data_IF_842423342094
#
_entry.id   IF_842423342094
#
_cell.length_a   1.000
_cell.length_b   1.000
_cell.length_c   1.000
_cell.angle_alpha   90.00
_cell.angle_beta   90.00
_cell.angle_gamma   90.00
#
_symmetry.space_group_name_H-M   'P 1'
#
loop_
_entity.id
_entity.type
_entity.pdbx_description
1 polymer ?
#
# COMPACT_ATOMS: atom_id res chain seq x y z
N UNK A 1 1.48 -0.18 20.79
CA UNK A 1 1.82 -0.38 19.61
C UNK A 1 1.72 0.64 18.41
N UNK A 2 2.44 0.99 17.65
CA UNK A 2 1.99 1.99 16.43
C UNK A 2 1.91 1.43 15.14
N UNK A 3 0.87 1.36 14.52
CA UNK A 3 1.47 0.62 13.01
C UNK A 3 1.31 1.86 11.90
N UNK A 4 1.66 1.66 11.01
CA UNK A 4 1.27 2.33 9.57
C UNK A 4 0.69 1.38 8.90
N UNK A 5 -0.21 1.94 7.84
CA UNK A 5 -1.01 1.21 7.04
C UNK A 5 -0.97 2.09 5.73
N UNK A 6 -0.39 1.83 4.36
CA UNK A 6 -0.31 2.41 3.29
C UNK A 6 -1.53 1.75 2.35
N UNK A 7 -2.82 2.72 1.71
CA UNK A 7 -3.66 2.29 1.68
C UNK A 7 -3.74 2.66 0.21
N UNK A 8 -4.16 2.04 -0.67
CA UNK A 8 -3.92 2.13 -2.35
C UNK A 8 -5.34 1.59 -3.13
N UNK A 9 -6.09 1.85 -4.02
CA UNK A 9 -7.07 1.01 -4.73
C UNK A 9 -7.19 0.20 -5.73
N UNK A 10 -6.26 -0.06 -6.73
CA UNK A 10 -5.68 -0.10 -7.65
C UNK A 10 -6.18 -2.10 -7.62
N UNK A 11 -5.56 -2.70 -6.79
CA UNK A 11 -5.72 -3.98 -5.87
C UNK A 11 -7.01 -4.56 -5.10
N UNK A 12 -7.55 -3.50 -4.90
CA UNK A 12 -8.70 -3.81 -4.07
C UNK A 12 -9.88 -4.74 -4.73
N UNK A 13 -10.47 -5.39 -3.51
CA UNK A 13 -11.28 -6.41 -3.93
C UNK A 13 -12.64 -6.48 -4.93
N UNK A 14 -12.62 -6.77 -6.33
CA UNK A 14 -13.52 -7.06 -7.37
C UNK A 14 -13.43 -5.42 -8.50
N UNK A 15 -12.39 -4.71 -8.46
CA UNK A 15 -11.50 -3.50 -9.24
C UNK A 15 -11.09 -5.01 -10.54
N UNK A 16 -11.34 -4.28 -11.64
CA UNK A 16 -11.26 -4.67 -13.11
C UNK A 16 -10.66 -4.14 -14.18
N UNK A 17 -11.18 -2.78 -13.87
CA UNK A 17 -11.05 -1.72 -14.91
C UNK A 17 -10.69 -0.41 -14.18
N UNK A 18 -10.51 0.41 -15.21
CA UNK A 18 -9.68 1.85 -14.84
C UNK A 18 -10.52 3.05 -14.27
N UNK A 19 -11.54 2.81 -14.49
CA UNK A 19 -12.46 3.62 -14.08
C UNK A 19 -13.48 3.11 -12.95
N UNK A 20 -13.14 2.20 -12.03
CA UNK A 20 -13.45 1.68 -10.57
C UNK A 20 -12.51 2.16 -10.23
N UNK A 21 -11.03 2.67 -10.52
CA UNK A 21 -9.62 3.32 -9.46
C UNK A 21 -10.10 4.86 -9.99
N UNK A 22 -10.71 5.48 -10.84
CA UNK A 22 -10.40 6.77 -11.15
C UNK A 22 -11.43 8.09 -10.68
N UNK A 23 -11.16 8.78 -9.83
CA UNK A 23 -11.71 9.79 -9.63
C UNK A 23 -12.37 10.66 -10.92
N UNK A 24 -14.00 10.31 -10.58
CA UNK A 24 -14.44 11.55 -11.81
C UNK A 24 -15.21 10.26 -12.50
N UNK A 25 -15.37 8.97 -12.57
CA UNK A 25 -15.86 8.12 -13.63
C UNK A 25 -16.72 7.73 -12.16
N UNK A 26 -18.50 6.99 -12.94
CA UNK A 26 -19.12 6.91 -12.26
C UNK A 26 -19.45 5.82 -11.02
N UNK A 27 -18.61 4.67 -11.66
CA UNK A 27 -17.80 3.44 -11.28
C UNK A 27 -17.37 3.52 -10.06
N UNK A 28 -16.24 4.89 -10.00
CA UNK A 28 -15.30 4.85 -8.59
C UNK A 28 -15.79 5.32 -7.11
N UNK A 29 -17.10 5.52 -6.99
CA UNK A 29 -18.11 5.90 -5.99
C UNK A 29 -17.91 4.28 -5.06
N UNK A 30 -18.31 3.25 -5.61
CA UNK A 30 -18.54 2.03 -5.01
C UNK A 30 -17.00 1.10 -4.83
N UNK A 31 -16.06 1.49 -6.04
CA UNK A 31 -14.73 0.80 -5.22
C UNK A 31 -14.05 1.89 -4.11
N UNK A 32 -14.27 2.97 -4.49
CA UNK A 32 -13.92 3.72 -3.17
C UNK A 32 -14.83 3.08 -1.76
N UNK A 33 -16.10 3.37 -1.45
CA UNK A 33 -16.16 2.25 -0.55
C UNK A 33 -15.67 0.79 0.38
N UNK A 34 -15.26 0.39 -1.33
CA UNK A 34 -14.45 -1.18 -0.87
C UNK A 34 -13.31 -0.85 -0.10
N UNK A 35 -12.78 0.02 -0.64
CA UNK A 35 -11.39 0.78 -0.80
C UNK A 35 -11.08 1.11 0.83
N UNK A 36 -12.12 1.72 1.53
CA UNK A 36 -12.49 2.24 2.66
C UNK A 36 -12.96 0.86 4.11
N UNK A 37 -13.87 0.24 3.27
CA UNK A 37 -13.98 -0.94 4.07
C UNK A 37 -12.86 -1.69 4.09
N UNK A 38 -11.97 -2.10 3.04
CA UNK A 38 -11.07 -3.27 3.50
C UNK A 38 -9.57 -2.24 4.59
N UNK A 39 -9.79 -1.11 4.25
CA UNK A 39 -8.86 -0.33 5.25
C UNK A 39 -9.74 -0.36 6.94
N UNK A 40 -10.33 -0.38 6.98
CA UNK A 40 -11.29 -0.22 8.22
C UNK A 40 -10.86 -1.81 8.91
N UNK A 41 -11.26 -2.95 7.81
CA UNK A 41 -10.97 -3.86 8.49
C UNK A 41 -9.73 -4.59 8.76
N UNK A 42 -8.51 -3.84 8.00
CA UNK A 42 -7.24 -3.65 8.50
C UNK A 42 -6.97 -3.12 9.22
N UNK A 43 -7.46 -1.90 9.71
CA UNK A 43 -7.61 -0.95 11.24
C UNK A 43 -7.54 -1.72 12.62
N UNK A 44 -9.18 -2.43 12.39
CA UNK A 44 -9.73 -3.58 13.38
C UNK A 44 -8.82 -4.81 13.70
N UNK A 45 -8.20 -5.59 12.17
CA UNK A 45 -7.45 -6.55 12.56
C UNK A 45 -5.85 -6.05 13.55
N UNK A 46 -5.25 -4.96 13.24
CA UNK A 46 -4.65 -4.37 13.66
C UNK A 46 -5.25 -4.01 15.05
N UNK A 47 -6.39 -3.56 15.66
CA UNK A 47 -6.17 -3.24 16.75
C UNK A 47 -6.49 -4.48 17.89
N UNK A 48 -7.21 -5.73 17.32
CA UNK A 48 -7.35 -6.69 17.46
C UNK A 48 -5.65 -7.39 17.86
N UNK A 49 -4.77 -7.10 17.39
CA UNK A 49 -3.54 -7.67 16.89
C UNK A 49 -2.55 -6.94 18.31
N UNK A 50 -3.51 -5.76 18.90
CA UNK A 50 -3.45 -5.03 20.56
C UNK A 50 -2.56 -3.79 19.74
N UNK A 51 -2.82 -2.84 18.73
CA UNK A 51 -2.27 -2.06 17.74
C UNK A 51 -3.22 -0.54 18.94
N UNK A 52 -2.30 0.29 19.43
CA UNK A 52 -2.65 1.63 20.22
C UNK A 52 -2.80 2.95 19.30
N UNK A 53 -2.15 3.08 18.37
CA UNK A 53 -2.03 3.77 17.19
C UNK A 53 -2.38 3.58 16.30
N UNK A 54 -2.88 3.56 15.23
CA UNK A 54 -2.84 3.60 13.69
C UNK A 54 -2.52 4.57 13.22
N UNK A 55 -1.94 4.68 12.03
CA UNK A 55 -1.67 5.83 10.96
C UNK A 55 -1.88 5.29 9.53
N UNK A 56 -2.80 5.74 8.88
CA UNK A 56 -2.67 5.61 7.72
C UNK A 56 -2.56 6.73 6.67
N UNK A 57 -1.83 6.44 5.68
CA UNK A 57 -1.52 7.04 4.45
C UNK A 57 -2.50 7.04 3.10
N UNK A 58 -3.62 7.51 2.43
CA UNK A 58 -4.18 7.33 1.79
C UNK A 58 -3.31 7.59 0.35
N UNK A 59 -2.30 6.73 -0.29
CA UNK A 59 -1.51 6.42 -1.26
C UNK A 59 -2.01 6.31 -2.42
N UNK A 60 -2.87 6.63 -2.89
CA UNK A 60 -3.57 6.37 -4.35
C UNK A 60 -3.30 7.69 -5.31
N UNK A 61 -3.17 8.23 -6.37
CA UNK A 61 -3.51 9.16 -7.40
C UNK A 61 -3.89 10.91 -6.87
N UNK A 62 -4.61 11.23 -5.85
CA UNK A 62 -4.42 12.27 -5.27
C UNK A 62 -4.50 12.80 -3.79
N UNK A 63 -3.79 11.12 -3.44
CA UNK A 63 -4.04 10.84 -1.46
C UNK A 63 -5.24 11.63 -1.25
N UNK A 64 -6.96 11.32 -1.45
CA UNK A 64 -8.02 12.07 -1.10
C UNK A 64 -9.05 10.54 -1.27
N UNK A 65 -8.76 9.49 -1.25
CA UNK A 65 -10.08 8.62 -2.02
C UNK A 65 -10.82 8.52 -0.61
N UNK A 66 -9.92 8.24 0.91
CA UNK A 66 -11.09 7.64 1.58
C UNK A 66 -12.04 8.09 2.37
N UNK A 67 -12.92 7.70 2.72
CA UNK A 67 -14.19 8.55 3.08
C UNK A 67 -14.19 8.29 4.69
N UNK A 68 -13.53 9.59 5.24
CA UNK A 68 -13.74 10.31 6.07
C UNK A 68 -14.41 9.74 7.51
N UNK A 69 -15.99 9.86 6.94
CA UNK A 69 -17.16 9.60 8.07
C UNK A 69 -17.37 8.02 8.49
N UNK A 70 -16.19 7.36 7.68
CA UNK A 70 -16.25 5.48 8.12
C UNK A 70 -14.66 5.28 8.86
N UNK A 71 -14.01 6.04 9.08
CA UNK A 71 -12.59 5.45 10.11
C UNK A 71 -13.09 5.28 10.84
N UNK A 72 -12.22 4.56 12.16
CA UNK A 72 -12.29 4.42 13.29
C UNK A 72 -11.79 5.93 14.15
N UNK A 73 -12.66 6.07 14.96
CA UNK A 73 -11.94 7.35 15.95
C UNK A 73 -10.15 7.58 16.82
N UNK A 74 -9.72 6.28 16.17
CA UNK A 74 -8.07 5.88 16.70
C UNK A 74 -7.39 6.04 15.69
N UNK A 75 -8.19 5.99 14.41
CA UNK A 75 -6.99 6.24 13.17
C UNK A 75 -6.78 7.45 13.00
N UNK A 76 -5.49 7.59 12.91
CA UNK A 76 -4.93 9.19 11.98
C UNK A 76 -4.72 8.75 11.08
N UNK A 77 -5.12 9.74 9.97
CA UNK A 77 -4.98 9.81 8.59
C UNK A 77 -4.35 11.15 8.06
N UNK A 78 -3.29 10.54 7.00
CA UNK A 78 -2.61 11.98 6.43
C UNK A 78 -3.28 11.36 4.96
N UNK A 79 -3.33 13.05 4.74
CA UNK A 79 -4.25 13.18 3.16
C UNK A 79 -3.40 13.99 2.10
N UNK A 80 -3.59 13.98 1.04
CA UNK A 80 -2.65 14.53 -0.20
C UNK A 80 -1.01 14.22 0.10
N UNK A 81 -0.44 14.39 -1.25
CA UNK A 81 1.08 14.53 -1.23
C UNK A 81 1.74 15.57 -0.40
N UNK A 82 2.86 14.92 0.17
CA UNK A 82 3.57 16.36 1.17
C UNK A 82 4.92 16.43 0.48
N UNK A 83 4.96 16.16 -1.12
CA UNK A 83 6.22 16.34 -2.01
C UNK A 83 7.47 16.02 -1.08
N UNK A 84 7.64 14.66 0.41
CA UNK A 84 8.19 14.14 0.56
C UNK A 84 8.23 12.87 -0.31
N UNK A 85 10.03 12.34 -0.46
CA UNK A 85 10.55 11.92 -1.06
C UNK A 85 9.90 10.06 -0.85
N UNK A 86 9.47 10.00 0.12
CA UNK A 86 8.70 8.71 1.04
C UNK A 86 7.21 8.33 0.19
N UNK A 87 7.02 9.22 -0.30
CA UNK A 87 5.62 9.21 -0.94
C UNK A 87 4.63 8.53 -0.64
N UNK A 88 4.52 7.65 -0.92
CA UNK A 88 2.99 6.33 -0.31
C UNK A 88 3.77 6.11 1.01
N UNK A 89 4.79 6.34 1.72
CA UNK A 89 5.03 5.96 2.94
C UNK A 89 5.28 7.59 4.00
N UNK A 90 4.95 8.41 3.57
CA UNK A 90 4.94 9.67 4.39
C UNK A 90 4.39 9.74 5.68
N UNK A 91 4.73 10.08 6.17
CA UNK A 91 4.18 9.85 7.71
C UNK A 91 4.66 8.64 8.64
N UNK A 92 5.84 7.45 8.08
CA UNK A 92 6.04 6.31 8.72
C UNK A 92 7.59 6.78 9.01
N UNK A 93 8.23 6.37 10.11
CA UNK A 93 9.22 6.86 11.18
C UNK A 93 9.78 5.84 12.23
N UNK A 94 10.61 5.25 12.90
CA UNK A 94 11.40 4.16 13.68
C UNK A 94 10.64 4.14 14.63
N UNK A 95 9.41 5.13 15.33
CA UNK A 95 8.56 4.73 16.35
C UNK A 95 7.43 3.92 15.91
N UNK A 96 7.44 2.95 14.75
CA UNK A 96 6.14 2.44 13.98
C UNK A 96 7.05 0.57 14.24
N UNK A 97 6.22 -0.63 15.13
CA UNK A 97 6.25 -1.56 14.67
C UNK A 97 5.94 -2.62 14.22
N UNK A 98 5.15 -1.88 12.49
CA UNK A 98 4.81 -2.59 11.57
C UNK A 98 4.22 -1.39 10.49
N UNK A 99 4.61 -2.09 9.75
CA UNK A 99 4.03 -1.63 8.27
C UNK A 99 3.06 -2.62 7.39
N UNK A 100 1.99 -2.17 7.18
CA UNK A 100 0.72 -2.84 6.53
C UNK A 100 0.59 -1.93 4.98
N UNK A 101 -0.21 -2.82 4.08
CA UNK A 101 -0.13 -2.56 3.00
C UNK A 101 -1.69 -3.05 2.01
N UNK A 102 -2.81 -2.42 1.66
CA UNK A 102 -4.09 -2.19 1.86
C UNK A 102 -4.03 -2.12 -0.06
N UNK A 103 -5.15 -3.28 -0.60
CA UNK A 103 -5.38 -2.30 -1.87
C UNK A 103 -4.58 -2.59 -2.97
N UNK A 104 -3.34 -3.11 -2.70
CA UNK A 104 -1.94 -3.15 -3.45
C UNK A 104 -1.92 -4.02 -4.69
N UNK A 105 -1.10 -3.52 -5.96
CA UNK A 105 -1.66 -3.95 -7.20
C UNK A 105 -0.16 -4.74 -8.01
N UNK A 106 -0.10 -5.16 -9.04
CA UNK A 106 0.96 -5.59 -10.16
C UNK A 106 1.94 -4.26 -10.30
N UNK A 107 2.98 -4.80 -10.74
CA UNK A 107 4.38 -4.06 -11.15
C UNK A 107 3.94 -3.24 -12.43
N UNK A 108 4.74 -2.41 -13.19
CA UNK A 108 4.20 -2.25 -14.31
C UNK A 108 5.29 -2.92 -15.15
N UNK A 109 4.69 -3.35 -16.55
CA UNK A 109 5.88 -4.46 -17.44
C UNK A 109 5.15 -5.92 -17.68
N UNK A 110 4.29 -5.89 -16.37
CA UNK A 110 3.62 -7.44 -16.65
C UNK A 110 1.80 -7.49 -17.07
N UNK A 111 2.04 -8.45 -17.67
CA UNK A 111 0.43 -8.59 -18.43
C UNK A 111 -0.37 -9.66 -17.43
N UNK A 112 -0.23 -9.05 -16.21
CA UNK A 112 -0.72 -9.80 -14.98
C UNK A 112 -2.16 -9.06 -14.68
N UNK A 113 -2.67 -8.29 -15.00
CA UNK A 113 -3.98 -7.90 -14.82
C UNK A 113 -3.90 -5.94 -15.65
N UNK A 114 -4.89 -5.54 -15.93
CA UNK A 114 -5.22 -4.01 -16.51
C UNK A 114 -4.92 -3.07 -16.09
N UNK A 115 -4.59 -2.94 -14.60
CA UNK A 115 -4.09 -1.60 -13.50
C UNK A 115 -2.74 -1.88 -13.01
N UNK A 116 -1.61 -3.22 -13.51
CA UNK A 116 -0.42 -2.86 -13.81
C UNK A 116 0.48 -2.16 -13.80
N UNK A 117 0.77 -1.48 -12.77
CA UNK A 117 1.77 0.34 -12.98
C UNK A 117 2.70 0.14 -11.85
N UNK A 118 3.75 1.19 -12.11
CA UNK A 118 4.74 1.46 -10.87
C UNK A 118 4.42 3.04 -10.86
N UNK A 119 4.44 3.77 -9.68
CA UNK A 119 4.30 4.84 -9.37
C UNK A 119 3.51 5.45 -10.55
N UNK A 120 3.39 5.81 -11.42
CA UNK A 120 3.00 6.22 -12.74
C UNK A 120 2.43 5.32 -13.85
N UNK A 121 1.29 5.19 -14.46
CA UNK A 121 1.16 4.81 -15.87
C UNK A 121 1.90 4.55 -17.38
N UNK A 122 3.13 5.42 -16.90
CA UNK A 122 3.67 5.50 -18.28
C UNK A 122 5.26 5.11 -17.84
N UNK A 123 5.60 4.76 -16.71
CA UNK A 123 6.81 3.73 -15.88
C UNK A 123 6.63 2.52 -17.08
N UNK A 124 7.44 1.91 -17.74
CA UNK A 124 7.34 0.44 -18.38
C UNK A 124 8.00 -0.67 -17.52
N UNK A 125 9.09 -0.27 -16.85
CA UNK A 125 9.37 -1.17 -15.61
C UNK A 125 10.61 -0.42 -15.13
N UNK A 126 10.11 -0.73 -13.51
CA UNK A 126 11.85 -0.03 -12.90
C UNK A 126 12.57 -1.08 -11.97
N UNK A 127 14.03 -0.90 -12.22
CA UNK A 127 14.41 -1.79 -11.35
C UNK A 127 15.38 -1.30 -10.41
N UNK A 128 15.55 -2.23 -9.15
CA UNK A 128 16.26 -2.14 -7.94
C UNK A 128 17.27 -3.54 -7.78
N UNK A 129 18.66 -3.24 -8.20
CA UNK A 129 19.79 -4.64 -8.17
C UNK A 129 19.17 -5.42 -8.93
N UNK A 130 19.09 -4.95 -10.36
CA UNK A 130 18.97 -5.72 -11.36
C UNK A 130 16.91 -6.39 -11.48
N UNK A 131 16.70 -6.61 -10.40
CA UNK A 131 15.05 -7.02 -10.06
C UNK A 131 13.90 -5.72 -10.53
N UNK A 132 12.73 -6.33 -11.30
CA UNK A 132 12.25 -5.23 -12.10
C UNK A 132 11.38 -5.13 -10.25
N UNK A 133 10.97 -3.94 -9.83
CA UNK A 133 10.24 -3.47 -8.47
C UNK A 133 8.80 -3.09 -8.99
N UNK A 134 8.21 -3.08 -8.24
CA UNK A 134 6.92 -2.73 -7.69
C UNK A 134 6.37 -1.39 -6.67
N UNK A 135 5.44 -0.91 -6.62
CA UNK A 135 5.23 -0.13 -5.46
C UNK A 135 5.15 -0.63 -4.13
N UNK A 136 5.18 -1.82 -3.91
CA UNK A 136 5.39 -2.86 -2.64
C UNK A 136 6.62 -2.40 -2.32
N UNK A 137 7.17 -3.01 -3.45
CA UNK A 137 8.79 -3.06 -3.44
C UNK A 137 9.50 -1.66 -2.63
N UNK A 138 9.29 -0.85 -3.43
CA UNK A 138 9.93 0.29 -3.23
C UNK A 138 8.99 1.04 -1.62
N UNK A 139 8.10 0.15 -1.25
CA UNK A 139 7.15 1.22 -0.03
C UNK A 139 7.66 -0.09 1.11
N UNK A 140 8.01 -1.20 1.31
CA UNK A 140 8.76 -1.83 1.94
C UNK A 140 9.97 -1.72 1.86
N UNK A 141 10.80 -1.33 0.65
CA UNK A 141 12.45 -0.88 1.43
C UNK A 141 12.10 0.34 1.59
N UNK A 142 11.39 1.38 1.96
CA UNK A 142 11.42 2.84 2.81
C UNK A 142 10.78 2.36 4.07
N UNK A 143 9.99 1.45 4.55
CA UNK A 143 9.79 0.92 5.87
C UNK A 143 10.86 0.16 6.07
N UNK A 144 11.73 -0.43 5.72
CA UNK A 144 12.62 -1.27 5.96
C UNK A 144 14.13 -0.11 6.38
N UNK A 145 14.15 1.16 6.16
CA UNK A 145 15.20 2.09 6.08
C UNK A 145 14.86 2.49 7.60
N UNK A 146 13.70 2.53 7.60
CA UNK A 146 13.24 3.24 9.31
C UNK A 146 13.35 1.81 10.02
N UNK A 147 13.61 0.96 9.65
CA UNK A 147 13.96 -0.41 11.04
C UNK A 147 12.42 -0.88 11.19
N UNK A 148 11.28 -0.70 10.59
CA UNK A 148 9.82 -0.84 10.31
C UNK A 148 9.73 -2.39 9.43
N UNK A 149 9.04 -3.49 9.77
CA UNK A 149 8.63 -4.49 9.56
C UNK A 149 7.14 -4.36 8.55
N UNK A 150 7.61 -4.89 7.54
CA UNK A 150 6.28 -5.12 6.01
C UNK A 150 5.66 -6.17 6.61
N UNK A 151 4.58 -6.23 7.32
CA UNK A 151 3.58 -7.72 8.39
C UNK A 151 2.62 -7.93 7.19
N UNK A 152 1.86 -7.35 6.79
CA UNK A 152 0.64 -7.72 5.61
C UNK A 152 0.52 -7.22 4.15
N UNK A 153 0.24 -7.28 2.91
CA UNK A 153 -0.05 -7.10 2.27
C UNK A 153 -1.48 -7.77 1.40
N UNK A 154 -2.41 -6.73 1.72
CA UNK A 154 -3.73 -7.07 0.69
C UNK A 154 -3.38 -6.48 -0.69
N UNK A 155 -4.40 -7.17 -1.76
CA UNK A 155 -4.23 -6.50 -3.22
C UNK A 155 -4.32 -8.07 -3.69
N UNK A 156 -4.40 -8.34 -5.13
CA UNK A 156 -4.31 -9.37 -6.47
C UNK A 156 -3.53 -10.50 -5.64
N UNK A 157 -4.18 -11.76 -6.18
CA UNK A 157 -3.60 -13.09 -5.68
C UNK A 157 -2.00 -13.00 -6.40
N UNK A 158 -1.72 -12.40 -7.05
CA UNK A 158 -0.26 -12.94 -7.91
C UNK A 158 1.01 -12.12 -7.17
N UNK A 159 0.20 -11.50 -6.64
CA UNK A 159 1.19 -9.84 -5.81
C UNK A 159 1.44 -10.77 -4.38
N UNK A 160 0.41 -10.84 -4.01
CA UNK A 160 0.47 -11.74 -2.44
C UNK A 160 1.44 -13.07 -2.28
N UNK A 161 1.70 -13.65 -3.34
CA UNK A 161 2.84 -14.82 -3.51
C UNK A 161 4.34 -14.24 -3.65
N UNK A 162 4.44 -13.01 -3.97
CA UNK A 162 5.99 -12.70 -4.01
C UNK A 162 6.42 -11.75 -2.72
N UNK A 163 5.53 -11.20 -1.99
CA UNK A 163 5.15 -11.02 -0.54
C UNK A 163 6.22 -11.68 0.02
N UNK A 164 6.25 -12.67 0.37
CA UNK A 164 6.75 -13.40 0.93
C UNK A 164 8.34 -13.62 0.66
N UNK A 165 8.85 -13.68 -0.36
CA UNK A 165 10.14 -13.34 -0.59
C UNK A 165 11.46 -12.25 -0.62
N UNK A 166 10.48 -11.29 0.00
CA UNK A 166 11.02 -10.29 0.07
C UNK A 166 11.31 -9.97 1.57
N UNK A 167 10.54 -10.94 2.81
CA UNK A 167 10.66 -10.74 3.79
C UNK A 167 11.46 -11.94 4.39
N UNK A 168 12.47 -13.04 3.47
CA UNK A 168 13.18 -13.60 4.02
C UNK A 168 14.40 -13.48 3.89
N UNK A 169 15.12 -12.82 4.73
CA UNK A 169 16.45 -12.63 5.17
C UNK A 169 17.88 -12.83 4.03
N UNK A 170 18.18 -11.94 4.15
CA UNK A 170 19.66 -11.54 3.87
C UNK A 170 20.54 -12.25 4.63
N UNK A 171 20.59 -13.10 4.51
CA UNK A 171 22.34 -13.91 4.87
C UNK A 171 23.22 -13.86 4.69
N UNK A 172 23.90 -12.59 4.74
CA UNK A 172 25.71 -12.12 4.75
C UNK A 172 26.02 -13.38 4.21
N UNK A 173 26.90 -14.07 3.17
CA UNK A 173 28.03 -14.73 3.35
C UNK A 173 28.20 -14.23 1.54
N UNK A 174 29.60 -14.03 1.58
CA UNK A 174 30.87 -14.69 1.88
C UNK A 174 32.01 -14.79 0.86
N UNK A 175 32.49 -14.13 0.17
CA UNK A 175 33.50 -14.12 -0.89
C UNK A 175 33.30 -13.56 -2.04
#
# INVERSE_FOLDING_TARGET
>A
MKVFISADIEGTAGITHWDEAKEGNPDYVEFREYMTDELVAACEGARAAGATEVVVKDANSKARNLILSRLPDYVRIVRGWSGHPDMMMFGIDDSFAAALYTGYHNKAGTDTNPLAHTLTGTVSRLLINGEIASEYTLNALSAARYGVPSVFLSGRRRHVRRGESAGAGHRYGGY
#
